data_IF_524394269793
#
_entry.id   IF_524394269793
#
_cell.length_a   1.000
_cell.length_b   1.000
_cell.length_c   1.000
_cell.angle_alpha   90.00
_cell.angle_beta   90.00
_cell.angle_gamma   90.00
#
_symmetry.space_group_name_H-M   'P 1'
#
loop_
_entity.id
_entity.type
_entity.pdbx_description
1 polymer ?
#
# COMPACT_ATOMS: atom_id res chain seq x y z
N UNK A 1 -23.40 -6.48 5.79
CA UNK A 1 -22.54 -5.86 4.69
C UNK A 1 -21.38 -6.85 5.43
N UNK A 2 -20.08 -6.76 4.68
CA UNK A 2 -19.20 -7.22 5.08
C UNK A 2 -17.86 -6.52 4.89
N UNK A 3 -17.10 -5.85 6.12
CA UNK A 3 -16.18 -5.45 5.72
C UNK A 3 -14.88 -5.97 6.72
N UNK A 4 -13.76 -5.34 5.36
CA UNK A 4 -12.04 -6.22 6.29
C UNK A 4 -12.08 -4.94 7.02
N UNK A 5 -11.51 -5.34 8.22
CA UNK A 5 -10.57 -4.73 9.41
C UNK A 5 -10.02 -4.11 9.23
N UNK A 6 -8.89 -4.31 7.96
CA UNK A 6 -7.57 -3.60 8.28
C UNK A 6 -8.41 -2.29 7.29
N UNK A 7 -9.62 -1.75 6.44
CA UNK A 7 -9.89 -0.25 6.28
C UNK A 7 -10.29 0.56 7.17
N UNK A 8 -10.66 -0.19 8.66
CA UNK A 8 -11.01 0.20 9.64
C UNK A 8 -9.79 0.68 10.16
N UNK A 9 -8.65 0.21 10.84
CA UNK A 9 -7.56 0.33 11.33
C UNK A 9 -6.71 1.20 10.19
N UNK A 10 -6.93 1.71 9.22
CA UNK A 10 -5.59 2.37 7.98
C UNK A 10 -6.95 3.72 8.47
N UNK A 11 -8.00 4.20 9.07
CA UNK A 11 -8.53 5.17 9.21
C UNK A 11 -8.51 5.60 10.70
N UNK A 12 -8.20 4.99 11.54
CA UNK A 12 -7.69 5.23 13.02
C UNK A 12 -6.61 6.18 13.42
N UNK A 13 -6.43 7.36 13.88
CA UNK A 13 -5.32 7.83 14.46
C UNK A 13 -4.19 6.83 15.29
N UNK A 14 -2.73 7.41 14.16
CA UNK A 14 -2.61 9.09 14.06
C UNK A 14 -2.64 8.68 12.29
N UNK A 15 -3.40 9.66 12.17
CA UNK A 15 -3.46 9.70 10.42
C UNK A 15 -1.95 10.34 9.94
N UNK A 16 -1.67 10.14 8.48
CA UNK A 16 -0.65 10.80 7.85
C UNK A 16 -0.91 12.62 8.06
N UNK A 17 0.44 13.15 8.37
CA UNK A 17 0.37 14.63 9.03
C UNK A 17 -0.39 15.50 7.67
N UNK A 18 -0.93 15.21 6.98
CA UNK A 18 -1.44 15.82 5.73
C UNK A 18 -2.96 15.56 5.51
N UNK A 19 -3.67 14.94 6.29
CA UNK A 19 -4.95 14.74 6.18
C UNK A 19 -5.61 15.18 8.35
N UNK A 20 -6.47 16.31 7.92
CA UNK A 20 -6.99 17.08 9.25
C UNK A 20 -8.18 16.23 9.54
N UNK A 21 -8.62 15.36 9.02
CA UNK A 21 -9.98 14.99 9.28
C UNK A 21 -10.04 13.96 8.32
N UNK A 22 -10.76 12.86 8.37
CA UNK A 22 -11.11 11.49 7.72
C UNK A 22 -12.16 10.76 8.69
N UNK A 23 -13.77 10.91 7.67
CA UNK A 23 -14.78 9.87 8.22
C UNK A 23 -14.61 9.11 7.53
N UNK A 24 -15.15 7.62 7.89
CA UNK A 24 -15.74 6.32 6.77
C UNK A 24 -17.27 6.22 7.61
N UNK A 25 -17.23 5.75 7.38
CA UNK A 25 -18.65 5.55 7.38
C UNK A 25 -19.33 4.14 6.02
N UNK A 26 -19.79 3.03 6.85
CA UNK A 26 -20.32 1.76 6.03
C UNK A 26 -21.87 1.51 5.85
N UNK A 27 -22.17 1.48 4.59
CA UNK A 27 -23.85 1.32 4.49
C UNK A 27 -23.95 -0.11 5.16
N UNK A 28 -25.04 0.47 5.84
CA UNK A 28 -25.45 -1.45 6.52
C UNK A 28 -26.82 -1.90 6.01
N UNK A 29 -27.01 -0.58 5.19
CA UNK A 29 -28.51 -1.44 4.94
C UNK A 29 -29.05 -1.66 2.77
N UNK A 30 -29.76 -2.22 2.62
CA UNK A 30 -30.29 -2.75 1.73
C UNK A 30 -30.78 -1.90 0.50
N UNK A 31 -31.84 -1.80 -0.85
CA UNK A 31 -30.62 -2.28 -1.26
C UNK A 31 -28.57 -1.47 -1.28
N UNK A 32 -27.82 -2.75 -1.89
CA UNK A 32 -26.77 -2.44 -1.94
C UNK A 32 -26.03 -1.38 -2.99
N UNK A 33 -25.66 -0.13 -2.51
CA UNK A 33 -25.50 0.88 -3.90
C UNK A 33 -23.91 0.44 -4.49
N UNK A 34 -24.41 -0.03 -6.03
CA UNK A 34 -22.92 -0.79 -6.60
C UNK A 34 -22.67 0.47 -7.80
N UNK A 35 -21.60 1.20 -7.15
CA UNK A 35 -21.40 2.72 -7.96
C UNK A 35 -20.28 3.58 -7.16
N UNK A 36 -19.44 4.84 -7.86
CA UNK A 36 -18.86 5.07 -6.81
C UNK A 36 -19.11 6.91 -7.63
N UNK A 37 -19.50 7.51 -6.04
CA UNK A 37 -19.73 8.64 -6.08
C UNK A 37 -18.75 9.92 -5.69
N UNK A 38 -18.27 11.01 -6.53
CA UNK A 38 -17.18 11.83 -5.88
C UNK A 38 -18.08 13.17 -5.90
N UNK A 39 -18.02 13.47 -5.04
CA UNK A 39 -18.81 14.82 -4.34
C UNK A 39 -17.64 15.87 -3.91
N UNK A 40 -18.26 16.93 -4.15
CA UNK A 40 -16.97 18.10 -3.51
C UNK A 40 -18.03 19.15 -3.04
N UNK A 41 -17.66 19.48 -1.58
CA UNK A 41 -18.93 20.46 -1.11
C UNK A 41 -18.03 21.77 -0.79
N UNK A 42 -18.88 23.36 -1.37
CA UNK A 42 -18.21 24.21 -1.20
C UNK A 42 -19.35 25.27 -0.11
N UNK A 43 -18.89 25.61 1.20
CA UNK A 43 -19.42 26.20 2.13
C UNK A 43 -20.74 25.05 2.24
N UNK A 44 -20.34 24.32 2.34
CA UNK A 44 -21.75 23.64 2.70
C UNK A 44 -22.89 23.00 1.77
N UNK A 45 -22.45 23.43 0.60
CA UNK A 45 -23.23 22.86 -0.42
C UNK A 45 -22.50 22.21 -1.85
N UNK A 46 -23.56 21.04 -1.73
CA UNK A 46 -23.08 20.64 -2.94
C UNK A 46 -22.41 21.34 -4.70
N UNK A 47 -21.08 21.05 -4.58
CA UNK A 47 -20.34 21.89 -5.78
C UNK A 47 -20.38 21.41 -7.18
N UNK A 48 -19.76 20.13 -7.19
CA UNK A 48 -19.36 19.14 -8.50
C UNK A 48 -19.68 17.73 -8.11
N UNK A 49 -20.20 17.16 -8.34
CA UNK A 49 -20.52 15.55 -8.06
C UNK A 49 -20.03 14.87 -9.47
N UNK A 50 -19.42 13.49 -9.47
CA UNK A 50 -19.21 12.54 -10.38
C UNK A 50 -19.93 11.15 -9.80
N UNK A 51 -20.26 10.53 -10.61
CA UNK A 51 -20.47 9.28 -10.49
C UNK A 51 -20.46 8.56 -11.60
N UNK A 52 -19.83 6.59 -11.81
CA UNK A 52 -19.12 5.97 -12.59
C UNK A 52 -19.00 4.44 -11.55
N UNK A 53 -18.10 3.90 -12.57
CA UNK A 53 -17.13 2.94 -12.23
C UNK A 53 -16.15 2.78 -11.35
N UNK A 54 -15.23 4.25 -11.49
CA UNK A 54 -13.84 4.06 -11.15
C UNK A 54 -13.80 3.78 -9.83
N UNK A 55 -13.43 3.05 -9.33
CA UNK A 55 -13.29 3.02 -7.57
C UNK A 55 -11.80 4.32 -7.03
N UNK A 56 -12.02 4.20 -5.96
CA UNK A 56 -11.02 5.57 -5.36
C UNK A 56 -9.84 4.88 -5.56
N UNK A 57 -8.98 4.26 -6.19
CA UNK A 57 -7.42 3.99 -6.18
C UNK A 57 -6.86 4.23 -7.07
N UNK A 58 -5.73 4.46 -7.45
CA UNK A 58 -4.92 5.14 -8.50
C UNK A 58 -4.56 4.65 -9.39
N UNK A 59 -4.66 3.00 -9.50
CA UNK A 59 -4.91 2.52 -10.81
C UNK A 59 -6.11 2.79 -11.59
N UNK A 60 -7.48 2.83 -11.06
CA UNK A 60 -8.21 3.77 -12.34
C UNK A 60 -8.37 5.02 -13.10
N UNK A 61 -7.38 6.08 -12.51
CA UNK A 61 -7.29 6.93 -12.78
C UNK A 61 -6.02 7.61 -13.42
N UNK A 62 -5.03 6.34 -13.74
CA UNK A 62 -3.57 6.23 -14.18
C UNK A 62 -3.26 4.95 -15.22
N UNK A 63 -3.83 4.18 -15.41
CA UNK A 63 -3.69 3.04 -16.18
C UNK A 63 -4.42 3.22 -17.13
N UNK A 64 -3.79 3.13 -18.46
CA UNK A 64 -4.16 2.98 -19.83
C UNK A 64 -5.04 1.56 -20.23
N UNK A 65 -4.81 0.79 -19.41
CA UNK A 65 -5.06 -0.69 -19.64
C UNK A 65 -6.32 -1.30 -18.90
N UNK A 66 -6.94 0.10 -18.37
CA UNK A 66 -8.21 -0.10 -17.40
C UNK A 66 -9.09 1.14 -18.17
N UNK A 67 -10.40 0.84 -18.45
CA UNK A 67 -11.29 1.61 -19.16
C UNK A 67 -12.62 1.50 -17.88
N UNK A 68 -13.17 2.65 -17.17
CA UNK A 68 -13.26 3.75 -16.51
C UNK A 68 -14.06 4.28 -16.89
N UNK A 69 -15.27 4.48 -16.53
CA UNK A 69 -16.52 5.25 -17.29
C UNK A 69 -16.84 6.14 -16.06
N UNK A 70 -16.74 7.86 -16.13
CA UNK A 70 -16.92 8.94 -15.12
C UNK A 70 -17.97 9.78 -15.93
N UNK A 71 -19.15 9.93 -15.20
CA UNK A 71 -20.13 11.09 -15.87
C UNK A 71 -20.30 12.18 -14.34
N UNK A 72 -19.94 13.66 -15.33
CA UNK A 72 -20.55 14.52 -14.19
C UNK A 72 -22.66 14.68 -14.04
N UNK A 73 -22.71 14.95 -12.63
CA UNK A 73 -23.88 14.76 -12.55
C UNK A 73 -24.53 16.08 -12.09
N UNK A 74 -25.86 16.44 -11.53
CA UNK A 74 -26.27 17.62 -11.69
C UNK A 74 -25.79 17.18 -9.93
N UNK A 75 -25.45 18.31 -9.22
CA UNK A 75 -25.22 18.54 -7.83
C UNK A 75 -25.96 18.66 -6.74
N UNK A 76 -27.46 19.03 -6.99
CA UNK A 76 -28.75 18.45 -6.14
C UNK A 76 -28.87 17.18 -5.95
N UNK A 77 -29.74 16.84 -7.39
CA UNK A 77 -30.20 15.31 -7.38
C UNK A 77 -28.71 14.18 -7.01
N UNK A 78 -27.58 14.45 -7.23
CA UNK A 78 -26.53 13.58 -6.95
C UNK A 78 -26.36 13.74 -4.68
N UNK A 79 -26.22 14.48 -4.60
CA UNK A 79 -26.52 15.68 -3.43
C UNK A 79 -27.81 14.63 -2.38
N UNK A 80 -28.90 14.69 -2.87
CA UNK A 80 -29.96 14.12 -3.02
C UNK A 80 -30.10 12.93 -2.66
N UNK A 81 -29.43 11.68 -3.23
CA UNK A 81 -29.04 10.58 -3.31
C UNK A 81 -27.76 10.54 -2.32
N UNK A 82 -26.83 11.01 -2.32
CA UNK A 82 -25.61 10.94 -0.96
C UNK A 82 -26.25 10.97 0.20
N UNK A 83 -27.33 11.91 0.23
CA UNK A 83 -27.96 11.78 2.22
C UNK A 83 -28.68 10.79 2.30
N UNK A 84 -29.41 10.51 1.41
CA UNK A 84 -30.30 8.95 1.55
C UNK A 84 -28.73 7.99 2.07
N UNK A 85 -28.24 7.63 0.99
CA UNK A 85 -26.68 6.84 1.32
C UNK A 85 -26.60 7.10 2.71
N UNK A 86 -25.98 8.67 3.36
CA UNK A 86 -25.67 8.51 4.67
C UNK A 86 -26.29 8.10 5.69
N UNK A 87 -27.75 8.79 5.38
CA UNK A 87 -28.60 7.81 6.51
C UNK A 87 -28.86 6.44 6.67
N UNK A 88 -28.32 5.92 5.55
CA UNK A 88 -27.96 4.17 6.12
C UNK A 88 -26.91 3.71 5.85
N UNK A 89 -26.06 4.56 6.56
CA UNK A 89 -24.94 4.46 6.56
C UNK A 89 -24.28 4.33 8.59
N UNK A 90 -23.16 3.37 9.00
CA UNK A 90 -23.32 3.65 10.47
C UNK A 90 -21.25 4.17 10.37
N UNK A 91 -21.25 5.20 11.31
CA UNK A 91 -19.35 5.19 11.27
C UNK A 91 -18.65 4.23 12.03
N UNK A 92 -17.27 3.71 11.10
CA UNK A 92 -17.02 2.76 11.18
C UNK A 92 -16.07 2.35 12.64
N UNK A 93 -16.25 3.36 13.72
CA UNK A 93 -15.96 3.54 15.04
C UNK A 93 -17.19 3.40 16.10
N UNK A 94 -18.04 3.38 15.45
CA UNK A 94 -19.59 2.96 16.12
C UNK A 94 -19.61 2.37 16.75
N UNK A 95 -19.68 2.48 18.27
CA UNK A 95 -19.83 1.37 19.20
C UNK A 95 -20.65 0.27 19.09
N UNK A 96 -21.92 0.41 18.21
CA UNK A 96 -22.70 -0.71 17.48
C UNK A 96 -22.58 -1.49 15.80
N UNK A 97 -21.32 -1.15 15.56
CA UNK A 97 -20.93 -1.14 14.04
C UNK A 97 -20.97 -3.13 13.98
N UNK A 98 -20.68 -3.70 14.90
CA UNK A 98 -21.06 -5.21 15.12
C UNK A 98 -21.95 -5.77 14.85
N UNK A 99 -23.11 -5.29 15.05
CA UNK A 99 -24.60 -5.94 15.26
C UNK A 99 -25.05 -5.01 13.61
N UNK A 100 -24.68 -4.43 12.97
CA UNK A 100 -25.05 -4.13 11.43
C UNK A 100 -24.14 -4.12 10.22
N UNK A 101 -22.91 -4.27 10.37
CA UNK A 101 -21.62 -4.83 9.87
C UNK A 101 -20.63 -6.02 10.27
N UNK A 102 -20.68 -6.94 9.26
CA UNK A 102 -19.48 -8.36 9.68
C UNK A 102 -18.26 -7.98 9.23
N UNK A 103 -17.64 -8.08 10.42
CA UNK A 103 -16.08 -7.60 10.24
C UNK A 103 -15.53 -8.66 9.63
N UNK A 104 -14.97 -8.93 8.78
CA UNK A 104 -14.06 -10.45 8.28
C UNK A 104 -12.61 -9.87 8.62
N UNK A 105 -11.55 -10.58 9.17
CA UNK A 105 -10.47 -10.68 9.49
C UNK A 105 -9.78 -9.67 8.15
N UNK A 106 -9.15 -8.59 8.41
CA UNK A 106 -8.41 -7.88 6.66
C UNK A 106 -7.90 -9.41 5.92
N UNK A 107 -7.17 -9.66 4.87
CA UNK A 107 -6.48 -10.53 4.24
C UNK A 107 -6.03 -11.10 5.01
N UNK A 108 -6.30 -12.73 4.25
CA UNK A 108 -5.78 -13.97 5.81
C UNK A 108 -4.43 -13.85 5.53
N UNK A 109 -3.57 -13.44 4.54
CA UNK A 109 -2.00 -12.36 4.98
C UNK A 109 -1.56 -11.60 5.66
N UNK A 110 -2.79 -10.77 6.08
CA UNK A 110 -2.74 -9.39 6.83
C UNK A 110 -3.18 -9.95 8.43
N UNK A 111 -3.88 -11.29 8.35
CA UNK A 111 -4.28 -11.44 9.76
C UNK A 111 -3.45 -11.79 10.56
N UNK A 112 -3.10 -10.60 11.75
CA UNK A 112 -1.92 -10.86 12.93
C UNK A 112 -2.57 -11.58 13.92
N UNK A 113 -3.42 -11.49 14.42
CA UNK A 113 -3.40 -12.22 15.34
C UNK A 113 -3.55 -13.67 15.55
N UNK A 114 -3.48 -14.04 14.48
CA UNK A 114 -3.65 -15.62 14.41
C UNK A 114 -1.89 -16.09 14.01
N UNK A 115 -0.95 -15.37 14.19
CA UNK A 115 0.33 -15.92 13.49
C UNK A 115 0.49 -16.56 12.98
N UNK A 116 -0.09 -16.93 12.18
CA UNK A 116 -0.23 -18.06 10.82
C UNK A 116 -0.84 -17.07 9.45
N UNK A 117 0.30 -16.56 9.18
CA UNK A 117 0.02 -16.97 7.36
C UNK A 117 0.58 -17.93 7.34
N UNK A 118 -0.31 -18.84 7.14
CA UNK A 118 -0.16 -20.62 6.78
C UNK A 118 0.43 -20.31 5.71
N UNK A 119 1.68 -21.13 5.46
CA UNK A 119 2.54 -21.97 3.90
C UNK A 119 1.73 -21.99 2.82
N UNK A 120 0.55 -22.47 2.97
CA UNK A 120 -0.36 -22.49 2.18
C UNK A 120 -1.08 -21.11 1.39
N UNK A 121 -1.50 -20.23 2.50
CA UNK A 121 -2.04 -19.17 1.65
C UNK A 121 -1.14 -18.23 0.78
N UNK A 122 -0.24 -17.99 1.44
CA UNK A 122 1.39 -17.16 0.57
C UNK A 122 1.35 -17.99 -0.93
N UNK A 123 1.40 -19.51 -0.67
CA UNK A 123 1.73 -20.10 -2.09
C UNK A 123 1.08 -20.10 -3.27
N UNK A 124 -0.54 -19.26 -2.83
CA UNK A 124 -1.80 -19.15 -3.55
C UNK A 124 -1.66 -17.66 -4.42
N UNK A 125 -0.68 -16.64 -4.22
CA UNK A 125 -0.50 -15.68 -4.81
C UNK A 125 0.84 -15.92 -5.72
N UNK A 126 1.27 -15.44 -6.23
CA UNK A 126 2.24 -14.89 -7.61
C UNK A 126 2.96 -14.04 -6.43
N UNK A 127 4.55 -14.53 -6.91
CA UNK A 127 5.58 -14.64 -6.09
C UNK A 127 6.68 -13.83 -6.56
N UNK A 128 7.35 -12.87 -6.10
CA UNK A 128 8.91 -12.68 -6.50
C UNK A 128 10.12 -12.30 -5.88
N UNK A 129 11.01 -13.08 -5.96
CA UNK A 129 12.29 -13.09 -4.79
C UNK A 129 13.25 -12.44 -5.62
N UNK A 130 13.63 -11.14 -4.80
CA UNK A 130 14.17 -10.01 -4.92
C UNK A 130 15.32 -9.62 -4.31
N UNK A 131 16.86 -10.10 -4.48
CA UNK A 131 18.33 -10.07 -3.92
C UNK A 131 18.87 -8.43 -3.38
N UNK A 132 18.95 -8.70 -2.32
CA UNK A 132 19.35 -7.15 -1.60
C UNK A 132 21.17 -7.40 -1.70
N UNK A 133 21.60 -8.30 -2.44
CA UNK A 133 23.19 -8.62 -2.81
C UNK A 133 23.48 -8.53 -4.02
N UNK A 134 24.59 -8.15 -4.65
CA UNK A 134 24.43 -7.96 -5.96
C UNK A 134 25.53 -9.48 -6.42
N UNK A 135 25.67 -9.69 -7.51
CA UNK A 135 26.13 -10.76 -8.25
C UNK A 135 27.68 -11.35 -7.51
N UNK A 136 28.31 -10.21 -6.74
CA UNK A 136 29.40 -10.97 -5.84
C UNK A 136 29.13 -11.14 -4.53
N UNK A 137 27.94 -11.66 -4.09
CA UNK A 137 27.51 -11.50 -2.87
C UNK A 137 27.22 -11.08 -1.65
N UNK A 138 27.59 -9.44 -1.98
CA UNK A 138 27.85 -8.30 -1.09
C UNK A 138 26.61 -7.30 -1.11
N UNK A 139 26.09 -6.86 -0.64
CA UNK A 139 25.63 -5.37 -0.52
C UNK A 139 25.99 -4.79 -1.51
N UNK A 140 25.71 -3.42 -2.02
CA UNK A 140 26.46 -2.25 -3.30
C UNK A 140 26.97 -1.00 -2.33
N UNK A 141 27.95 -1.32 -2.81
CA UNK A 141 29.04 -0.19 -2.05
C UNK A 141 28.32 1.21 -1.75
N UNK A 142 27.36 1.78 -2.08
CA UNK A 142 26.99 2.82 -3.09
C UNK A 142 25.44 2.52 -4.12
N UNK A 143 24.84 1.52 -3.67
CA UNK A 143 24.11 1.37 -4.57
C UNK A 143 22.77 0.07 -3.49
N UNK A 144 22.03 0.14 -4.06
CA UNK A 144 20.75 -0.57 -3.25
C UNK A 144 20.76 -0.15 -1.37
N UNK A 145 20.98 -1.24 -0.82
CA UNK A 145 20.98 -0.48 0.66
C UNK A 145 21.58 0.78 1.29
N UNK A 146 22.72 0.50 0.58
CA UNK A 146 23.68 1.33 0.79
C UNK A 146 23.83 2.54 -0.16
N UNK A 147 22.52 2.90 -1.29
CA UNK A 147 22.67 4.15 -1.82
C UNK A 147 22.93 5.22 -1.64
N UNK A 148 22.35 5.78 -0.26
CA UNK A 148 22.65 6.70 0.57
C UNK A 148 23.82 6.89 0.92
N UNK A 149 25.28 6.26 0.92
CA UNK A 149 26.36 5.93 1.22
C UNK A 149 27.20 7.29 0.29
N UNK A 150 26.74 7.42 -0.40
CA UNK A 150 27.31 8.30 -1.58
C UNK A 150 27.17 10.05 -0.98
N UNK A 151 28.57 10.65 -1.60
CA UNK A 151 28.48 12.07 -0.81
C UNK A 151 26.95 13.14 -1.19
N UNK A 152 27.25 13.98 -0.20
CA UNK A 152 25.58 14.86 -0.32
C UNK A 152 24.50 14.10 -0.38
N UNK A 153 24.14 12.75 0.03
CA UNK A 153 22.82 11.76 0.23
C UNK A 153 22.55 11.69 1.27
N UNK A 154 21.42 11.71 2.02
CA UNK A 154 20.99 11.11 3.52
C UNK A 154 21.65 9.56 3.15
N UNK A 155 22.08 9.41 4.47
CA UNK A 155 22.96 7.79 4.37
C UNK A 155 21.82 6.44 4.57
N UNK A 156 20.34 7.24 4.84
CA UNK A 156 19.31 6.17 4.72
C UNK A 156 18.77 5.78 3.43
N UNK A 157 19.04 6.70 2.34
CA UNK A 157 18.25 6.18 1.01
C UNK A 157 18.97 5.03 0.67
N UNK A 158 17.41 4.20 0.54
CA UNK A 158 18.03 3.16 -0.26
C UNK A 158 16.83 2.68 -1.24
N UNK A 159 17.21 1.28 -2.17
CA UNK A 159 16.13 0.77 -2.84
C UNK A 159 16.75 -0.82 -2.78
N UNK A 160 15.37 -1.66 -3.29
CA UNK A 160 15.77 -2.92 -3.65
C UNK A 160 15.88 -3.21 -5.07
N UNK A 161 16.60 -3.53 -5.63
CA UNK A 161 17.84 -3.89 -7.09
C UNK A 161 16.24 -4.60 -7.93
N UNK A 162 15.90 -4.08 -9.11
CA UNK A 162 14.66 -5.20 -9.79
C UNK A 162 15.57 -5.66 -10.92
N UNK A 163 15.52 -6.84 -11.25
CA UNK A 163 15.82 -7.74 -12.02
C UNK A 163 15.25 -7.39 -13.53
N UNK A 164 15.49 -7.27 -14.73
CA UNK A 164 14.83 -7.19 -16.08
C UNK A 164 14.18 -7.76 -15.99
N UNK A 165 13.98 -9.02 -15.44
CA UNK A 165 12.93 -10.24 -16.23
C UNK A 165 11.94 -9.61 -15.34
N UNK A 166 11.78 -9.14 -14.01
CA UNK A 166 10.66 -9.10 -12.96
C UNK A 166 10.42 -7.62 -13.62
N UNK A 167 11.17 -6.72 -13.97
CA UNK A 167 11.01 -5.07 -14.64
C UNK A 167 9.91 -5.38 -15.62
N UNK A 168 9.98 -6.66 -16.27
CA UNK A 168 9.40 -6.79 -17.54
C UNK A 168 7.99 -7.99 -17.60
N UNK A 169 7.51 -8.44 -16.36
CA UNK A 169 6.93 -9.00 -15.90
C UNK A 169 5.56 -8.83 -15.76
N UNK A 170 5.11 -7.13 -15.34
CA UNK A 170 4.38 -6.79 -15.20
C UNK A 170 3.63 -7.06 -13.79
N UNK A 171 4.53 -7.60 -12.97
CA UNK A 171 4.23 -8.31 -11.56
C UNK A 171 4.26 -6.79 -10.26
N UNK A 172 4.91 -6.16 -10.80
CA UNK A 172 4.66 -4.85 -10.07
C UNK A 172 4.34 -3.62 -11.01
N UNK A 173 3.26 -2.60 -10.81
CA UNK A 173 3.10 -1.72 -11.08
C UNK A 173 3.89 -0.91 -12.39
N UNK A 174 3.45 -0.09 -13.36
CA UNK A 174 4.33 0.92 -14.29
C UNK A 174 4.68 1.77 -12.98
N UNK A 175 6.32 2.38 -13.95
CA UNK A 175 7.27 3.87 -13.24
C UNK A 175 5.74 4.38 -12.71
N UNK A 176 6.01 5.39 -12.16
CA UNK A 176 5.60 6.05 -11.45
C UNK A 176 3.87 5.83 -11.12
N UNK A 177 3.71 4.58 -11.01
CA UNK A 177 2.30 4.26 -10.22
C UNK A 177 3.06 3.76 -8.44
N UNK A 178 2.65 4.34 -7.77
CA UNK A 178 2.43 4.09 -6.18
C UNK A 178 1.68 2.49 -5.77
N UNK A 179 1.94 2.02 -4.99
CA UNK A 179 1.28 0.75 -4.69
C UNK A 179 1.59 0.85 -3.08
N UNK A 180 1.12 -0.17 -2.29
CA UNK A 180 1.09 -0.63 -0.89
C UNK A 180 2.12 -1.56 -0.75
N UNK A 181 2.85 -1.67 0.16
CA UNK A 181 3.62 -2.75 0.58
C UNK A 181 3.49 -2.86 2.24
N UNK A 182 2.87 -4.10 2.94
CA UNK A 182 2.82 -4.73 3.67
C UNK A 182 3.86 -5.33 4.40
N UNK A 183 4.39 -5.48 5.47
CA UNK A 183 5.61 -5.70 5.45
C UNK A 183 5.45 -7.00 6.42
N UNK A 184 6.31 -8.30 6.77
CA UNK A 184 5.84 -9.30 7.69
C UNK A 184 6.07 -8.63 9.46
N UNK A 185 6.51 -7.45 9.51
CA UNK A 185 6.68 -6.85 10.71
C UNK A 185 5.96 -5.63 10.79
N UNK A 186 4.92 -5.98 10.41
CA UNK A 186 3.35 -4.99 10.63
C UNK A 186 3.26 -3.68 10.09
N UNK A 187 4.60 -3.69 9.09
CA UNK A 187 4.28 -1.49 8.80
C UNK A 187 4.13 -1.84 7.49
N UNK A 188 3.50 -0.65 7.25
CA UNK A 188 3.34 -0.29 5.70
C UNK A 188 4.44 0.83 5.21
N UNK A 189 4.69 0.30 4.00
CA UNK A 189 5.71 1.37 3.01
C UNK A 189 4.80 1.57 1.97
N UNK A 190 5.19 2.73 1.40
CA UNK A 190 4.62 3.03 0.01
C UNK A 190 5.79 3.10 -1.11
N UNK A 191 5.74 1.90 -2.14
CA UNK A 191 6.88 1.90 -2.65
C UNK A 191 6.03 2.30 -4.74
N UNK A 192 7.32 2.45 -5.41
CA UNK A 192 6.95 2.48 -6.55
C UNK A 192 8.11 2.17 -7.36
N UNK A 193 7.86 2.15 -8.85
CA UNK A 193 9.37 1.46 -9.60
C UNK A 193 10.05 2.63 -10.34
N UNK A 194 11.11 2.87 -10.05
CA UNK A 194 12.25 3.75 -10.28
C UNK A 194 13.38 3.84 -11.21
N UNK A 195 14.16 4.88 -11.60
CA UNK A 195 15.09 4.72 -12.00
C UNK A 195 15.12 4.66 -13.72
N UNK A 196 15.90 4.77 -14.30
CA UNK A 196 16.02 4.29 -15.69
C UNK A 196 16.15 2.55 -15.63
N UNK A 197 15.29 2.14 -16.96
CA UNK A 197 14.96 1.25 -17.20
C UNK A 197 14.50 0.16 -15.85
N UNK A 198 13.49 1.07 -15.13
CA UNK A 198 12.88 0.07 -14.07
C UNK A 198 13.84 -0.72 -13.42
N UNK A 199 14.64 -0.09 -12.91
CA UNK A 199 15.89 -1.60 -12.53
C UNK A 199 15.29 -0.92 -10.16
N UNK A 200 14.60 0.01 -10.25
CA UNK A 200 14.30 -0.59 -8.38
C UNK A 200 13.18 0.18 -7.52
N UNK A 201 12.82 -0.85 -6.85
CA UNK A 201 11.67 -0.15 -6.26
C UNK A 201 12.41 0.15 -4.69
N UNK A 202 11.52 2.07 -4.74
CA UNK A 202 11.67 3.00 -4.13
C UNK A 202 10.45 3.59 -3.04
N UNK A 203 10.76 4.35 -2.08
CA UNK A 203 9.88 5.23 -1.07
C UNK A 203 9.61 6.42 -1.89
N UNK A 204 8.43 6.90 -2.41
CA UNK A 204 8.65 7.92 -3.39
C UNK A 204 8.91 9.28 -2.77
N UNK A 205 8.24 9.53 -1.80
CA UNK A 205 8.55 10.77 -0.96
C UNK A 205 9.19 10.81 -0.08
N UNK A 206 10.12 10.16 0.47
CA UNK A 206 11.40 9.76 0.91
C UNK A 206 11.85 8.38 0.86
N UNK A 207 13.03 8.73 0.89
CA UNK A 207 13.74 7.65 -0.57
C UNK A 207 14.80 7.05 0.85
N UNK A 208 14.61 8.02 2.15
CA UNK A 208 15.09 7.54 3.51
C UNK A 208 14.24 6.16 4.07
N UNK A 209 13.27 6.37 3.87
CA UNK A 209 12.31 5.34 4.64
C UNK A 209 12.79 3.75 4.71
N UNK A 210 12.59 3.49 3.54
CA UNK A 210 13.12 2.26 3.47
C UNK A 210 14.69 1.62 3.50
N UNK A 211 15.02 2.54 3.86
CA UNK A 211 17.03 2.06 4.09
C UNK A 211 16.22 2.54 5.90
N UNK A 212 15.85 2.88 6.36
CA UNK A 212 15.59 3.15 7.78
C UNK A 212 15.13 1.91 8.13
N UNK A 213 13.74 1.71 7.24
CA UNK A 213 13.48 0.23 7.17
C UNK A 213 14.15 -1.21 7.74
N UNK A 214 15.10 -1.46 6.69
CA UNK A 214 16.46 -2.56 6.54
C UNK A 214 16.73 -2.30 7.55
N UNK A 215 17.59 -1.22 8.02
CA UNK A 215 18.53 -0.91 9.16
C UNK A 215 17.87 -1.29 10.51
N UNK A 216 16.49 -0.87 10.71
CA UNK A 216 15.88 -0.93 11.55
C UNK A 216 15.72 -2.58 12.04
N UNK A 217 15.56 -3.80 10.85
CA UNK A 217 15.07 -4.89 10.45
C UNK A 217 16.06 -5.53 11.40
N UNK A 218 17.74 -5.32 10.67
CA UNK A 218 18.96 -5.42 11.20
C UNK A 218 19.56 -5.57 11.96
N UNK A 219 18.96 -4.48 13.03
CA UNK A 219 19.33 -3.86 14.31
C UNK A 219 20.69 -3.06 14.02
N UNK A 220 20.56 -2.52 13.01
CA UNK A 220 21.78 -1.26 12.75
C UNK A 220 21.26 0.13 12.99
N UNK A 221 22.12 0.78 13.59
CA UNK A 221 21.98 2.53 13.43
C UNK A 221 21.38 3.06 12.52
N UNK A 222 20.11 3.90 12.23
CA UNK A 222 20.00 4.96 11.00
C UNK A 222 21.35 5.78 10.73
N UNK A 223 21.66 5.61 8.85
CA UNK A 223 22.74 5.90 8.41
C UNK A 223 24.28 4.80 8.13
N UNK A 224 23.56 3.45 9.36
CA UNK A 224 24.84 2.75 9.21
C UNK A 224 24.66 1.76 7.38
N UNK A 225 26.47 1.71 7.39
CA UNK A 225 26.82 1.14 6.16
C UNK A 225 26.46 -0.42 6.75
N UNK A 226 25.43 -1.19 5.58
CA UNK A 226 24.75 -2.20 5.76
C UNK A 226 26.55 -3.26 4.84
N UNK A 227 26.49 -4.42 5.44
CA UNK A 227 27.79 -5.32 5.25
C UNK A 227 27.12 -6.46 5.18
N UNK A 228 27.39 -7.67 4.50
CA UNK A 228 27.53 -9.07 4.18
C UNK A 228 27.00 -9.41 5.46
N UNK A 229 27.71 -9.21 6.67
CA UNK A 229 28.19 -9.71 7.42
C UNK A 229 26.50 -9.18 8.22
N UNK A 230 26.23 -8.23 8.27
CA UNK A 230 24.81 -7.76 8.89
C UNK A 230 23.62 -8.59 8.16
N UNK A 231 23.42 -9.04 6.96
CA UNK A 231 22.57 -9.79 6.21
C UNK A 231 22.93 -11.50 6.66
N UNK A 232 24.11 -11.72 7.06
CA UNK A 232 24.19 -13.14 7.55
C UNK A 232 24.07 -13.49 8.70
N UNK A 233 24.09 -12.13 9.49
CA UNK A 233 23.74 -12.51 11.25
C UNK A 233 22.50 -11.96 11.09
N UNK A 234 21.42 -11.29 10.25
CA UNK A 234 20.21 -11.46 10.11
C UNK A 234 19.33 -12.99 9.71
N UNK A 235 19.94 -13.27 9.15
CA UNK A 235 19.95 -14.68 8.25
C UNK A 235 19.12 -14.40 7.07
N UNK A 236 19.31 -13.54 5.95
CA UNK A 236 18.64 -13.58 5.06
C UNK A 236 19.47 -12.44 4.05
N UNK A 237 18.97 -12.45 2.90
CA UNK A 237 20.19 -11.87 1.96
C UNK A 237 18.85 -11.51 0.70
N UNK A 238 17.73 -11.62 0.75
CA UNK A 238 16.45 -10.80 -0.14
C UNK A 238 15.44 -10.85 0.23
N UNK A 239 14.60 -10.46 -0.20
CA UNK A 239 13.33 -10.39 -0.03
C UNK A 239 12.11 -11.08 -0.88
N UNK A 240 10.93 -11.71 -0.40
CA UNK A 240 9.57 -12.39 -1.50
C UNK A 240 8.52 -11.33 -0.99
N UNK A 241 8.29 -10.83 -2.69
CA UNK A 241 7.37 -10.41 -2.40
C UNK A 241 6.12 -10.75 -3.06
N UNK A 242 4.99 -10.62 -2.47
CA UNK A 242 3.62 -11.85 -2.80
C UNK A 242 2.35 -10.35 -3.32
N UNK A 243 2.14 -10.86 -4.38
CA UNK A 243 1.13 -9.82 -5.44
C UNK A 243 -0.68 -10.31 -4.60
N UNK A 244 -1.05 -9.20 -3.72
CA UNK A 244 -2.09 -9.43 -3.05
C UNK A 244 -3.25 -9.13 -4.05
N UNK A 245 -3.16 -7.30 -4.47
CA UNK A 245 -3.59 -7.57 -5.48
C UNK A 245 -2.81 -6.73 -6.75
N UNK A 246 -3.64 -5.77 -7.34
CA UNK A 246 -3.03 -4.67 -8.48
C UNK A 246 -1.96 -3.27 -7.94
N UNK A 247 -2.37 -3.34 -6.58
CA UNK A 247 -2.15 -1.92 -5.73
C UNK A 247 -1.56 -2.40 -4.33
N UNK A 248 -1.58 -3.69 -4.26
CA UNK A 248 -1.36 -4.07 -2.30
C UNK A 248 -0.64 -5.53 -2.70
N UNK A 249 0.66 -5.40 -2.07
CA UNK A 249 1.38 -6.41 -2.18
C UNK A 249 1.83 -6.72 -0.41
N UNK A 250 2.40 -7.77 -0.46
CA UNK A 250 3.00 -8.29 0.97
C UNK A 250 4.22 -8.87 0.59
N UNK A 251 5.52 -8.20 1.80
CA UNK A 251 6.49 -8.26 1.51
C UNK A 251 7.43 -9.19 2.65
N UNK A 252 8.04 -10.40 2.46
CA UNK A 252 8.31 -10.94 3.36
C UNK A 252 9.52 -10.97 3.58
N UNK A 253 10.17 -10.80 4.56
CA UNK A 253 11.76 -10.58 5.10
C UNK A 253 11.75 -11.31 6.16
N UNK A 254 11.10 -11.87 6.34
CA UNK A 254 11.28 -12.70 8.15
C UNK A 254 12.56 -13.87 8.10
N UNK A 255 12.78 -14.80 8.97
CA UNK A 255 14.14 -15.25 8.78
C UNK A 255 13.42 -16.88 9.59
#
# INVERSE_FOLDING_TARGET
VTVHEGFCSLVKPPYPPRVEKVECSYLYDSPAFHGNLYIWKKNGSFYKVFMGSAPFIQSAFTRSDVQECMVECDPDEAGQMYEALVGRSIYCNHAEIEEYVHLVPSHPVLDMELNLVADADLNSYESVRLSLVTKNGKPGNRSGLNWGQRPNRNPNQAYIPLPRAVAQSAFFPPKNIHFTVITDDRKQLTLRVEQENDKALATPERNSDLGEYFRNRLGLSNGAFVTRNDLDAYGRTDVTFYKLDDETYYMDFSV
#
